data_IF_390628553884
#
_entry.id   IF_390628553884
#
_cell.length_a   1.000
_cell.length_b   1.000
_cell.length_c   1.000
_cell.angle_alpha   90.00
_cell.angle_beta   90.00
_cell.angle_gamma   90.00
#
_symmetry.space_group_name_H-M   'P 1'
#
loop_
_entity.id
_entity.type
_entity.pdbx_description
1 polymer ?
#
# COMPACT_ATOMS: atom_id res chain seq x y z
N UNK A 1 3.05 -7.24 -8.05
CA UNK A 1 3.79 -8.03 -9.00
C UNK A 1 3.59 -7.20 -10.45
N UNK A 2 4.35 -6.95 -10.68
CA UNK A 2 4.82 -6.07 -11.74
C UNK A 2 4.48 -7.42 -13.32
N UNK A 3 3.05 -6.37 -13.93
CA UNK A 3 2.37 -7.30 -15.22
C UNK A 3 3.62 -7.65 -16.02
N UNK A 4 4.55 -7.44 -16.11
CA UNK A 4 5.58 -7.96 -16.91
C UNK A 4 6.14 -8.65 -16.81
N UNK A 5 6.87 -8.76 -15.65
CA UNK A 5 7.33 -9.96 -14.68
C UNK A 5 6.34 -11.58 -14.54
N UNK A 6 5.02 -10.99 -14.55
CA UNK A 6 4.13 -12.23 -14.34
C UNK A 6 3.54 -12.66 -15.68
N UNK A 7 4.45 -11.92 -16.47
CA UNK A 7 3.98 -12.17 -18.54
C UNK A 7 5.29 -13.25 -18.52
N UNK A 8 5.91 -12.80 -18.15
CA UNK A 8 7.37 -13.39 -18.87
C UNK A 8 7.55 -14.64 -17.79
N UNK A 9 7.60 -14.87 -16.30
CA UNK A 9 7.08 -16.56 -15.79
C UNK A 9 5.82 -16.92 -16.56
N UNK A 10 5.19 -16.55 -16.90
CA UNK A 10 3.51 -17.41 -17.66
C UNK A 10 4.45 -17.40 -18.90
N UNK A 11 5.05 -16.78 -19.76
CA UNK A 11 5.49 -17.21 -21.20
C UNK A 11 6.32 -18.47 -21.37
N UNK A 12 7.32 -18.55 -20.22
CA UNK A 12 8.08 -20.01 -20.06
C UNK A 12 7.45 -20.98 -19.33
N UNK A 13 6.08 -20.72 -19.03
CA UNK A 13 5.22 -22.24 -18.52
C UNK A 13 4.06 -22.38 -19.02
N UNK A 14 3.55 -21.86 -19.73
CA UNK A 14 2.20 -21.54 -20.43
C UNK A 14 1.83 -21.87 -21.79
N UNK A 15 1.32 -22.91 -22.54
CA UNK A 15 1.21 -22.36 -23.68
C UNK A 15 0.46 -21.07 -23.89
N UNK A 16 0.79 -20.74 -25.32
CA UNK A 16 0.21 -19.22 -25.84
C UNK A 16 -1.57 -18.95 -25.69
N UNK A 17 -2.04 -19.90 -26.01
CA UNK A 17 -3.24 -19.83 -25.38
C UNK A 17 -3.99 -20.06 -24.25
N UNK A 18 -2.76 -20.23 -23.50
CA UNK A 18 -3.09 -20.12 -21.49
C UNK A 18 -2.83 -18.84 -21.39
N UNK A 19 -1.67 -18.61 -22.04
CA UNK A 19 -1.40 -17.03 -21.66
C UNK A 19 -2.42 -15.75 -22.32
N UNK A 20 -2.76 -16.00 -23.49
CA UNK A 20 -3.58 -14.94 -24.19
C UNK A 20 -4.86 -14.99 -23.12
N UNK A 21 -5.73 -16.20 -22.45
CA UNK A 21 -6.68 -16.56 -21.62
C UNK A 21 -6.49 -15.85 -20.41
N UNK A 22 -4.97 -16.07 -19.61
CA UNK A 22 -4.96 -15.24 -18.50
C UNK A 22 -4.67 -13.55 -18.97
N UNK A 23 -3.89 -13.40 -19.48
CA UNK A 23 -3.79 -11.87 -20.03
C UNK A 23 -5.10 -11.28 -20.15
N UNK A 24 -6.23 -12.08 -20.84
CA UNK A 24 -7.59 -11.47 -20.52
C UNK A 24 -8.31 -11.40 -19.33
N UNK A 25 -7.93 -12.34 -18.44
CA UNK A 25 -8.24 -12.86 -17.21
C UNK A 25 -7.72 -11.34 -16.46
N UNK A 26 -6.35 -11.24 -16.52
CA UNK A 26 -6.27 -10.20 -15.94
C UNK A 26 -6.91 -8.59 -16.38
N UNK A 27 -7.13 -8.33 -17.75
CA UNK A 27 -7.67 -6.79 -18.04
C UNK A 27 -9.03 -7.20 -17.83
N UNK A 28 -9.36 -8.33 -17.28
CA UNK A 28 -11.38 -8.26 -17.03
C UNK A 28 -11.24 -8.38 -15.74
N UNK A 29 -10.41 -8.32 -14.51
CA UNK A 29 -10.23 -8.75 -13.19
C UNK A 29 -10.85 -6.65 -12.92
N UNK A 30 -11.56 -7.08 -11.28
CA UNK A 30 -12.78 -5.90 -10.90
C UNK A 30 -11.78 -5.15 -10.61
N UNK A 31 -11.86 -4.08 -10.41
CA UNK A 31 -11.49 -2.76 -9.66
C UNK A 31 -11.74 -3.02 -7.85
N UNK A 32 -11.27 -3.25 -7.22
CA UNK A 32 -11.80 -3.17 -5.94
C UNK A 32 -11.93 -1.36 -5.19
N UNK A 33 -12.52 -0.81 -5.02
CA UNK A 33 -12.69 0.46 -4.45
C UNK A 33 -13.58 0.44 -3.29
N UNK A 34 -13.25 1.11 -1.75
CA UNK A 34 -13.65 1.26 -0.68
C UNK A 34 -13.72 2.35 -0.12
N UNK A 35 -13.95 2.05 1.05
CA UNK A 35 -13.51 3.33 2.41
C UNK A 35 -12.16 3.79 1.86
N UNK A 36 -11.95 4.99 2.29
CA UNK A 36 -10.48 5.93 2.86
C UNK A 36 -9.69 4.39 4.00
N UNK A 37 -10.27 3.84 4.56
CA UNK A 37 -9.76 3.08 6.11
C UNK A 37 -9.45 1.62 5.06
N UNK A 38 -10.25 1.31 4.36
CA UNK A 38 -10.11 -0.14 3.64
C UNK A 38 -8.77 -0.17 2.25
N UNK A 39 -8.40 1.01 2.31
CA UNK A 39 -7.61 1.60 0.92
C UNK A 39 -6.13 1.38 2.05
N UNK A 40 -6.19 2.17 3.14
CA UNK A 40 -4.73 2.56 3.77
C UNK A 40 -4.33 1.15 4.27
N UNK A 41 -5.67 0.43 4.72
CA UNK A 41 -5.75 -1.16 5.52
C UNK A 41 -4.76 -2.23 4.38
N UNK A 42 -5.29 -1.71 2.95
CA UNK A 42 -5.00 -2.83 2.03
C UNK A 42 -3.44 -2.48 1.71
N UNK A 43 -2.68 -0.95 2.04
CA UNK A 43 -2.03 -0.53 1.72
C UNK A 43 -0.40 -1.14 3.07
N UNK A 44 -1.19 -1.24 4.09
CA UNK A 44 -0.29 -1.53 4.97
C UNK A 44 0.20 -3.08 4.72
N UNK A 45 -1.25 -4.42 4.51
CA UNK A 45 -1.10 -5.57 4.56
C UNK A 45 -0.04 -5.74 3.35
N UNK A 46 -0.03 -5.02 2.19
CA UNK A 46 1.08 -4.84 1.56
C UNK A 46 2.55 -4.99 1.61
N UNK A 47 2.52 -3.42 2.12
CA UNK A 47 3.94 -3.59 2.96
C UNK A 47 4.44 -4.76 3.75
N UNK A 48 3.62 -4.96 4.81
CA UNK A 48 4.07 -6.29 5.27
C UNK A 48 3.80 -7.64 4.81
N UNK A 49 2.99 -8.24 3.79
CA UNK A 49 2.92 -9.16 3.33
C UNK A 49 3.59 -9.54 1.74
N UNK A 50 3.40 -8.12 1.40
CA UNK A 50 3.82 -8.24 -0.05
C UNK A 50 5.15 -7.91 -0.79
N UNK A 51 5.55 -7.72 0.38
CA UNK A 51 6.97 -7.20 -0.02
C UNK A 51 7.16 -5.48 -0.24
N UNK A 52 5.81 -4.75 -0.26
CA UNK A 52 5.45 -3.43 -0.83
C UNK A 52 6.59 -2.44 -0.15
N UNK A 53 7.48 -2.95 0.58
CA UNK A 53 7.56 -1.54 1.85
C UNK A 53 9.01 -0.46 0.63
N UNK A 54 9.30 -1.16 -0.56
CA UNK A 54 9.89 -0.13 -0.95
C UNK A 54 9.40 0.39 -2.77
N UNK A 55 7.83 0.66 -2.56
CA UNK A 55 6.93 0.75 -3.83
C UNK A 55 6.38 1.85 -3.24
N UNK A 56 6.36 2.90 -4.13
CA UNK A 56 5.29 3.63 -4.14
C UNK A 56 4.14 3.57 -4.38
N UNK A 57 3.31 4.05 -3.41
CA UNK A 57 1.49 3.50 -3.23
C UNK A 57 0.95 4.71 -3.69
N UNK A 58 -0.36 4.53 -4.52
CA UNK A 58 -1.33 5.48 -4.66
C UNK A 58 -2.30 6.00 -4.53
N UNK A 59 -3.37 6.43 -3.63
CA UNK A 59 -4.10 6.91 -3.42
C UNK A 59 -5.39 7.28 -4.50
N UNK A 60 -5.96 6.17 -4.57
CA UNK A 60 -7.38 7.06 -5.98
C UNK A 60 -8.62 6.81 -5.16
N UNK A 61 -9.25 8.25 -5.45
CA UNK A 61 -10.87 8.86 -5.38
C UNK A 61 -11.47 8.15 -6.48
N UNK A 62 -12.32 7.73 -6.85
CA UNK A 62 -13.28 7.61 -8.02
C UNK A 62 -14.39 7.66 -8.04
N UNK A 63 -14.50 8.64 -9.14
CA UNK A 63 -16.04 8.63 -9.85
C UNK A 63 -16.52 7.55 -10.51
N UNK A 64 -17.97 7.11 -9.93
CA UNK A 64 -18.27 6.15 -11.05
C UNK A 64 -19.23 7.12 -11.84
N UNK A 65 -19.72 6.22 -13.10
CA UNK A 65 -20.36 6.91 -14.18
C UNK A 65 -21.64 6.68 -13.81
N UNK A 66 -22.40 7.61 -14.13
CA UNK A 66 -24.35 7.92 -14.04
C UNK A 66 -24.86 6.52 -14.53
N UNK A 67 -24.16 6.34 -14.77
CA UNK A 67 -25.30 5.01 -15.65
C UNK A 67 -24.69 3.24 -15.17
N UNK A 68 -23.62 3.28 -14.45
CA UNK A 68 -23.85 1.98 -13.65
C UNK A 68 -24.29 1.26 -13.71
N UNK A 69 -24.80 -0.10 -13.66
CA UNK A 69 -25.80 -0.89 -13.32
C UNK A 69 -24.82 -1.92 -12.43
N UNK A 70 -25.60 -1.31 -11.32
CA UNK A 70 -25.48 -1.97 -10.09
C UNK A 70 -25.95 -3.06 -9.60
N UNK A 71 -25.35 -4.71 -9.29
CA UNK A 71 -26.03 -5.42 -9.13
C UNK A 71 -27.10 -5.78 -7.62
N UNK A 72 -28.16 -6.06 -7.83
CA UNK A 72 -28.88 -5.76 -7.06
C UNK A 72 -28.59 -6.83 -4.91
N UNK A 73 -28.45 -5.69 -4.36
CA UNK A 73 -28.25 -6.51 -3.44
C UNK A 73 -26.75 -5.52 -2.57
N UNK A 74 -26.35 -6.38 -1.54
CA UNK A 74 -25.44 -6.52 -0.66
C UNK A 74 -24.79 -7.66 -0.65
N UNK A 75 -24.18 -8.17 -1.54
CA UNK A 75 -23.02 -9.95 -1.11
C UNK A 75 -21.90 -9.48 0.01
N UNK A 76 -21.76 -11.06 0.44
CA UNK A 76 -20.92 -11.88 0.84
C UNK A 76 -19.56 -11.52 -0.31
N UNK A 77 -18.84 -11.14 0.61
CA UNK A 77 -17.15 -11.28 -0.70
C UNK A 77 -16.68 -12.23 -0.91
N UNK A 78 -16.94 -12.63 -2.40
CA UNK A 78 -16.51 -13.72 -2.79
C UNK A 78 -15.32 -13.59 -3.47
N UNK A 79 -13.87 -14.20 -2.91
CA UNK A 79 -12.22 -14.12 -2.70
C UNK A 79 -11.82 -14.99 -3.45
N UNK A 80 -11.54 -15.48 -4.28
CA UNK A 80 -10.64 -16.77 -4.58
C UNK A 80 -9.15 -15.98 -4.07
N UNK A 81 -8.73 -16.91 -3.85
CA UNK A 81 -6.92 -17.64 -2.73
C UNK A 81 -6.96 -16.05 -3.08
N UNK A 82 -6.63 -15.28 -4.31
CA UNK A 82 -6.00 -13.75 -4.63
C UNK A 82 -6.53 -12.76 -4.24
N UNK A 83 -7.88 -12.81 -3.85
CA UNK A 83 -9.16 -11.18 -3.50
C UNK A 83 -9.12 -10.89 -4.89
N UNK A 84 -9.45 -11.89 -5.68
CA UNK A 84 -9.69 -11.30 -7.11
C UNK A 84 -11.25 -11.85 -7.78
N UNK A 85 -11.62 -10.52 -7.93
CA UNK A 85 -13.66 -10.72 -8.58
C UNK A 85 -13.54 -10.59 -9.97
N UNK A 86 -13.74 -11.39 -10.63
CA UNK A 86 -14.42 -11.15 -12.04
C UNK A 86 -16.22 -10.83 -12.02
N UNK A 87 -16.05 -9.83 -12.64
CA UNK A 87 -17.36 -9.17 -12.28
C UNK A 87 -18.57 -9.99 -13.06
N UNK A 88 -18.07 -10.88 -14.19
CA UNK A 88 -18.93 -11.68 -14.95
C UNK A 88 -19.07 -12.97 -13.68
N UNK A 89 -18.43 -13.32 -13.24
CA UNK A 89 -18.84 -14.58 -12.73
C UNK A 89 -19.59 -14.17 -11.26
N UNK A 90 -19.46 -12.86 -10.88
CA UNK A 90 -20.54 -12.60 -9.91
C UNK A 90 -21.48 -12.12 -9.62
N UNK A 91 -21.70 -11.32 -10.74
CA UNK A 91 -23.08 -10.28 -11.47
C UNK A 91 -24.06 -11.60 -12.30
N UNK A 92 -25.72 -11.52 -11.47
CA UNK A 92 -26.41 -11.96 -12.35
C UNK A 92 -26.89 -11.45 -13.33
N UNK A 93 -26.84 -9.67 -12.80
CA UNK A 93 -27.62 -8.71 -13.95
C UNK A 93 -26.83 -8.55 -14.99
N UNK A 94 -27.92 -8.63 -16.06
CA UNK A 94 -27.15 -8.27 -17.74
C UNK A 94 -26.19 -6.91 -17.57
N UNK A 95 -25.41 -6.79 -17.98
CA UNK A 95 -25.06 -5.65 -18.09
C UNK A 95 -24.48 -4.71 -16.44
N UNK A 96 -24.71 -5.79 -15.53
CA UNK A 96 -23.87 -5.18 -14.55
C UNK A 96 -22.36 -4.57 -14.16
N UNK A 97 -22.12 -4.02 -13.88
CA UNK A 97 -20.38 -3.36 -14.07
C UNK A 97 -19.94 -2.89 -12.54
N UNK A 98 -20.80 -2.87 -11.49
CA UNK A 98 -20.87 -2.97 -10.04
C UNK A 98 -21.33 -3.95 -8.96
N UNK A 99 -20.17 -3.84 -8.51
CA UNK A 99 -21.15 -5.42 -7.08
C UNK A 99 -20.60 -4.94 -6.17
N UNK A 100 -21.27 -4.99 -4.89
CA UNK A 100 -21.45 -4.66 -3.83
C UNK A 100 -21.17 -5.61 -2.83
N UNK A 101 -20.27 -5.55 -1.88
CA UNK A 101 -20.45 -6.73 -1.02
C UNK A 101 -19.75 -6.01 0.46
N UNK A 102 -19.67 -7.26 1.32
CA UNK A 102 -19.34 -6.82 2.72
C UNK A 102 -18.13 -7.11 2.97
N UNK A 103 -16.81 -6.15 3.09
CA UNK A 103 -15.56 -6.29 3.11
C UNK A 103 -15.17 -6.99 4.54
N UNK A 104 -14.62 -8.06 4.61
CA UNK A 104 -14.47 -9.32 5.53
C UNK A 104 -12.70 -9.17 5.93
N UNK A 105 -12.03 -8.14 4.81
CA UNK A 105 -10.37 -8.28 5.32
C UNK A 105 -9.96 -7.31 5.29
N UNK A 106 -9.94 -5.98 4.93
CA UNK A 106 -9.77 -4.17 5.51
C UNK A 106 -11.21 -3.92 5.49
N UNK A 107 -11.50 -2.96 6.66
CA UNK A 107 -12.12 -2.04 7.30
C UNK A 107 -12.86 -3.07 7.68
N UNK A 108 -13.40 -4.42 8.25
CA UNK A 108 -14.10 -5.30 8.33
C UNK A 108 -15.62 -4.87 8.67
N UNK A 109 -16.79 -5.50 7.57
CA UNK A 109 -18.18 -4.97 7.69
C UNK A 109 -18.48 -3.44 7.01
N UNK A 110 -17.32 -3.05 6.27
CA UNK A 110 -17.71 -1.82 5.41
C UNK A 110 -18.37 -2.64 4.03
N UNK A 111 -19.00 -1.52 3.26
CA UNK A 111 -19.35 -1.97 2.00
C UNK A 111 -18.46 -1.44 0.88
N UNK A 112 -17.95 -2.21 0.21
CA UNK A 112 -17.07 -2.14 -0.52
C UNK A 112 -17.50 -2.71 -2.58
N UNK A 113 -16.34 -1.85 -2.72
CA UNK A 113 -17.37 -2.49 -4.65
C UNK A 113 -16.17 -2.98 -5.52
N UNK A 114 -16.81 -3.60 -5.98
CA UNK A 114 -15.61 -4.38 -7.24
C UNK A 114 -16.42 -3.50 -8.08
N UNK A 115 -15.70 -3.54 -9.25
CA UNK A 115 -15.69 -2.80 -10.46
C UNK A 115 -14.96 -2.54 -11.64
N UNK A 116 -16.09 -2.42 -13.29
CA UNK A 116 -15.47 -3.19 -14.39
C UNK A 116 -14.87 -1.43 -14.98
N UNK A 117 -13.61 -1.48 -14.94
CA UNK A 117 -12.59 -0.58 -15.80
C UNK A 117 -13.63 0.45 -16.45
N UNK A 118 -15.10 0.17 -16.94
CA UNK A 118 -16.12 1.02 -17.73
C UNK A 118 -16.59 1.16 -16.81
N UNK A 119 -16.75 0.91 -15.46
CA UNK A 119 -18.02 1.58 -14.22
C UNK A 119 -17.00 3.13 -13.82
N UNK A 120 -16.03 3.02 -14.50
CA UNK A 120 -15.23 4.61 -14.06
C UNK A 120 -15.62 5.76 -15.04
N UNK A 121 -15.71 6.93 -14.06
CA UNK A 121 -15.99 7.66 -15.15
C UNK A 121 -14.40 8.88 -15.18
N UNK A 122 -14.14 9.17 -14.12
CA UNK A 122 -13.09 9.63 -13.80
C UNK A 122 -12.15 9.53 -12.39
N UNK A 123 -10.83 10.22 -12.39
CA UNK A 123 -10.33 9.83 -10.99
C UNK A 123 -9.39 10.78 -10.49
N UNK A 124 -9.16 10.52 -9.72
CA UNK A 124 -7.87 11.37 -8.65
C UNK A 124 -7.14 11.03 -7.83
N UNK A 125 -6.04 11.63 -7.74
CA UNK A 125 -4.82 10.33 -7.37
C UNK A 125 -3.71 11.14 -6.91
N UNK A 126 -3.47 10.48 -5.85
CA UNK A 126 -2.14 10.91 -5.10
C UNK A 126 -0.90 10.32 -4.56
N UNK A 127 0.24 10.78 -4.87
CA UNK A 127 1.45 9.69 -4.14
C UNK A 127 1.11 9.44 -2.96
N UNK A 128 0.82 8.32 -2.11
CA UNK A 128 1.19 8.11 -0.93
C UNK A 128 2.65 7.71 -0.65
N UNK A 129 2.77 7.71 0.80
CA UNK A 129 3.21 9.03 1.69
C UNK A 129 3.19 9.96 1.17
N UNK A 130 2.47 10.95 1.81
CA UNK A 130 2.81 12.65 0.77
C UNK A 130 4.14 13.29 1.17
N UNK A 131 4.67 13.70 0.27
CA UNK A 131 6.49 14.77 0.92
C UNK A 131 6.00 15.74 1.90
N UNK A 132 6.60 15.78 3.02
CA UNK A 132 6.67 16.19 4.43
C UNK A 132 7.70 17.06 3.92
N UNK A 133 7.66 17.69 4.92
CA UNK A 133 8.62 19.26 5.14
C UNK A 133 9.62 18.77 6.08
N UNK A 134 10.88 18.94 5.58
CA UNK A 134 12.50 17.85 6.56
C UNK A 134 12.39 19.42 7.57
N UNK A 135 11.37 20.13 8.30
CA UNK A 135 11.63 20.30 9.24
C UNK A 135 10.82 20.26 10.69
N UNK A 136 9.65 19.46 10.22
CA UNK A 136 8.88 18.59 11.43
C UNK A 136 10.16 17.86 12.46
N UNK A 137 9.33 18.56 13.33
CA UNK A 137 10.43 18.20 15.00
C UNK A 137 10.63 16.72 15.72
N UNK A 138 9.73 16.01 14.88
CA UNK A 138 9.41 14.76 15.14
C UNK A 138 10.71 13.72 14.01
N UNK A 139 10.87 14.38 12.97
CA UNK A 139 11.72 13.70 12.05
C UNK A 139 13.28 14.35 12.20
N UNK A 140 13.39 15.35 12.47
CA UNK A 140 14.37 15.75 12.88
C UNK A 140 15.32 14.74 14.14
N UNK A 141 14.55 15.52 15.39
CA UNK A 141 14.80 14.53 16.41
C UNK A 141 14.99 13.03 16.27
N UNK A 142 14.23 12.26 15.01
CA UNK A 142 14.64 10.86 14.94
C UNK A 142 15.84 10.79 13.95
N UNK A 143 16.23 11.86 13.17
CA UNK A 143 16.63 11.82 12.24
C UNK A 143 18.04 11.79 12.85
N UNK A 144 18.73 12.82 14.17
CA UNK A 144 19.43 12.67 14.94
C UNK A 144 19.67 12.02 15.76
N UNK A 145 18.87 10.79 16.16
CA UNK A 145 18.97 9.92 16.80
C UNK A 145 19.64 8.59 15.90
N UNK A 146 18.86 8.34 14.75
CA UNK A 146 19.89 7.38 13.77
C UNK A 146 21.05 8.01 13.53
N UNK A 147 21.65 8.88 13.10
CA UNK A 147 22.77 9.56 13.17
C UNK A 147 23.45 8.98 14.17
N UNK A 148 22.96 9.78 15.20
CA UNK A 148 23.68 8.85 16.63
C UNK A 148 24.25 7.61 17.15
N UNK A 149 23.06 7.07 16.25
CA UNK A 149 23.15 5.15 16.40
C UNK A 149 24.26 4.77 15.28
N UNK A 150 24.16 5.54 14.24
CA UNK A 150 25.30 5.24 12.96
C UNK A 150 26.48 5.28 13.63
N UNK A 151 26.89 6.33 13.93
CA UNK A 151 28.47 6.82 14.82
C UNK A 151 28.62 6.03 15.51
N UNK A 152 27.55 5.14 16.43
CA UNK A 152 28.37 4.32 18.07
C UNK A 152 29.58 3.04 17.26
N UNK A 153 30.28 3.18 17.89
CA UNK A 153 31.76 1.98 17.54
C UNK A 153 30.74 0.57 17.97
N UNK A 154 31.61 -0.59 17.51
CA UNK A 154 31.21 -1.65 17.42
C UNK A 154 31.13 -2.21 18.61
N UNK A 155 30.47 -3.25 19.69
CA UNK A 155 30.32 -3.18 21.04
C UNK A 155 31.36 -4.29 21.08
N UNK A 156 31.54 -5.30 19.96
CA UNK A 156 32.24 -6.35 20.07
C UNK A 156 32.68 -6.92 18.69
N UNK A 157 33.68 -8.20 18.89
CA UNK A 157 34.61 -8.44 17.24
C UNK A 157 33.55 -8.93 16.37
N UNK A 158 32.95 -9.77 17.14
CA UNK A 158 32.08 -10.02 15.84
C UNK A 158 31.15 -8.70 15.19
N UNK A 159 30.33 -7.92 15.74
CA UNK A 159 29.53 -6.39 15.26
C UNK A 159 30.87 -5.89 14.06
N UNK A 160 31.53 -5.67 14.68
CA UNK A 160 33.22 -5.33 13.65
C UNK A 160 33.31 -6.28 12.86
N UNK A 161 33.15 -7.21 12.34
CA UNK A 161 33.35 -8.07 11.63
C UNK A 161 32.12 -7.88 10.43
N UNK A 162 31.10 -7.94 11.30
CA UNK A 162 29.69 -7.83 10.00
C UNK A 162 30.11 -6.42 9.41
N UNK A 163 29.83 -5.56 10.72
CA UNK A 163 29.77 -4.13 9.58
C UNK A 163 30.75 -4.57 8.19
N UNK A 164 32.22 -4.80 8.38
CA UNK A 164 33.46 -4.42 7.62
C UNK A 164 32.82 -5.73 6.28
N UNK A 165 31.82 -6.82 6.39
CA UNK A 165 31.19 -7.20 5.41
C UNK A 165 30.24 -6.53 4.72
N UNK A 166 29.50 -5.20 5.23
CA UNK A 166 28.67 -4.50 4.92
C UNK A 166 27.36 -4.91 5.55
N UNK A 167 27.08 -5.78 6.52
CA UNK A 167 26.17 -5.69 6.75
C UNK A 167 25.80 -4.50 7.72
N UNK A 168 24.34 -4.40 7.98
CA UNK A 168 23.63 -3.51 8.49
C UNK A 168 23.68 -3.22 10.01
N UNK A 169 24.15 -1.92 10.70
CA UNK A 169 24.51 -1.12 11.93
C UNK A 169 23.46 -2.09 12.95
N UNK A 170 23.75 -2.71 14.05
CA UNK A 170 22.42 -3.59 14.88
C UNK A 170 22.08 -2.67 15.92
N UNK A 171 22.85 -1.28 15.83
CA UNK A 171 22.38 -0.33 16.63
C UNK A 171 21.45 0.95 16.16
N UNK A 172 21.99 0.87 14.84
CA UNK A 172 20.93 1.99 13.74
C UNK A 172 19.71 1.40 13.35
N UNK A 173 19.96 -0.50 13.29
CA UNK A 173 18.50 -1.42 13.05
C UNK A 173 17.82 -1.27 14.56
N UNK A 174 18.16 -1.00 15.55
CA UNK A 174 17.72 -1.31 17.15
C UNK A 174 16.98 -0.22 17.06
N UNK A 175 17.88 1.20 16.81
CA UNK A 175 16.89 2.41 16.84
C UNK A 175 15.86 2.72 15.52
N UNK A 176 16.23 2.73 14.60
CA UNK A 176 14.73 2.13 13.42
C UNK A 176 13.88 1.28 14.03
N UNK A 177 14.04 0.02 14.71
CA UNK A 177 13.08 -0.25 14.99
C UNK A 177 12.17 0.40 16.42
N UNK A 178 12.86 1.11 17.43
CA UNK A 178 12.45 1.82 18.42
C UNK A 178 11.45 3.01 17.24
N UNK A 179 12.00 3.90 16.52
CA UNK A 179 11.44 4.66 16.07
C UNK A 179 10.06 4.16 15.11
N UNK A 180 10.11 3.19 14.82
CA UNK A 180 8.41 2.59 13.92
C UNK A 180 7.78 2.00 15.40
N UNK A 181 8.17 1.57 16.17
CA UNK A 181 7.68 0.72 17.51
C UNK A 181 7.03 2.53 18.23
N UNK A 182 7.45 3.62 18.19
CA UNK A 182 7.03 4.63 19.00
C UNK A 182 5.90 5.35 18.10
N UNK A 183 5.65 5.15 16.85
CA UNK A 183 4.82 5.99 16.23
C UNK A 183 3.81 4.92 16.09
N UNK A 184 3.93 3.46 15.92
CA UNK A 184 3.46 2.66 15.81
C UNK A 184 1.86 2.28 17.04
N UNK A 185 2.69 3.16 18.37
CA UNK A 185 1.62 3.25 19.18
C UNK A 185 0.62 3.91 18.96
N UNK A 186 0.59 5.23 18.63
CA UNK A 186 -0.35 5.86 18.19
C UNK A 186 -1.20 5.51 16.80
N UNK A 187 -1.40 3.91 16.33
CA UNK A 187 -2.21 3.97 15.32
C UNK A 187 -3.23 3.03 16.14
N UNK A 188 -4.71 2.66 16.26
CA UNK A 188 -5.59 1.56 15.50
C UNK A 188 -5.06 0.16 15.91
N UNK A 189 -5.28 -0.58 17.64
CA UNK A 189 -4.66 -1.67 17.43
C UNK A 189 -4.48 -2.58 16.20
N UNK A 190 -5.35 -2.73 15.56
CA UNK A 190 -5.69 -3.81 14.15
C UNK A 190 -4.66 -3.71 13.21
N UNK A 191 -4.14 -2.11 13.34
CA UNK A 191 -3.05 -1.63 12.49
C UNK A 191 -1.81 -1.78 13.31
N UNK A 192 -1.52 -1.62 14.14
CA UNK A 192 -0.50 -2.33 14.72
C UNK A 192 0.61 -2.86 14.12
N UNK A 193 0.30 -4.29 14.63
CA UNK A 193 0.73 -5.27 13.63
C UNK A 193 1.12 -5.17 12.73
N UNK A 194 0.62 -4.57 11.50
CA UNK A 194 0.44 -4.17 10.20
C UNK A 194 1.68 -3.30 9.86
N UNK A 195 2.03 -2.46 10.34
CA UNK A 195 2.85 -1.43 10.73
C UNK A 195 4.49 -1.00 10.28
N UNK A 196 4.81 -2.65 9.04
CA UNK A 196 5.89 -2.86 9.23
C UNK A 196 6.82 -2.28 8.21
N UNK A 197 7.65 -0.93 8.58
CA UNK A 197 8.17 -0.53 7.90
C UNK A 197 9.98 -0.82 7.55
N UNK A 198 9.93 -1.39 6.76
CA UNK A 198 11.72 -1.68 6.38
C UNK A 198 12.49 -0.65 6.29
N UNK A 199 13.47 -0.51 7.59
CA UNK A 199 14.62 0.19 7.17
C UNK A 199 15.79 -0.14 6.38
N UNK A 200 16.51 0.94 5.41
CA UNK A 200 17.42 0.26 4.68
C UNK A 200 18.86 1.40 5.01
N UNK A 201 19.80 0.66 5.20
CA UNK A 201 21.26 1.37 6.06
C UNK A 201 21.66 2.04 4.12
N UNK A 202 21.73 1.43 3.50
CA UNK A 202 22.26 2.34 2.00
C UNK A 202 21.24 3.94 1.38
N UNK A 203 19.88 4.09 1.60
CA UNK A 203 19.36 4.84 1.71
C UNK A 203 19.02 6.03 2.38
N UNK A 204 19.24 5.52 3.83
CA UNK A 204 19.69 6.39 4.87
C UNK A 204 21.30 6.69 4.79
N UNK A 205 22.02 6.52 3.93
CA UNK A 205 23.07 7.34 4.24
C UNK A 205 22.96 8.31 2.83
N UNK A 206 22.43 8.08 2.25
CA UNK A 206 22.09 9.28 0.98
C UNK A 206 21.32 10.26 1.71
N UNK A 207 20.39 10.12 1.95
CA UNK A 207 19.37 11.09 2.72
C UNK A 207 18.43 10.42 4.27
N UNK A 208 19.35 11.26 5.55
CA UNK A 208 19.35 10.43 6.70
C UNK A 208 17.72 10.95 6.91
N UNK A 209 16.88 11.74 6.62
CA UNK A 209 15.37 12.55 6.88
C UNK A 209 14.65 11.22 6.37
N UNK A 210 14.87 10.63 5.08
CA UNK A 210 13.37 9.83 4.07
C UNK A 210 13.23 9.09 5.03
N UNK A 211 13.76 8.22 5.76
CA UNK A 211 13.52 6.88 6.73
C UNK A 211 12.14 7.48 7.91
N UNK A 212 12.81 8.61 8.61
CA UNK A 212 11.50 9.20 9.68
C UNK A 212 10.15 9.78 9.20
N UNK A 213 10.56 10.39 7.79
CA UNK A 213 9.77 10.79 7.26
C UNK A 213 8.17 9.79 6.62
N UNK A 214 8.81 9.01 6.32
CA UNK A 214 8.36 7.76 5.62
C UNK A 214 7.34 7.33 6.58
N UNK A 215 7.83 7.32 7.61
CA UNK A 215 7.31 6.39 9.25
C UNK A 215 6.16 7.23 9.35
N UNK A 216 6.23 8.55 9.93
CA UNK A 216 5.48 9.41 10.30
C UNK A 216 4.59 9.68 9.55
N UNK A 217 4.79 9.80 8.09
CA UNK A 217 3.68 10.18 6.91
C UNK A 217 2.63 8.66 7.09
N UNK A 218 3.28 7.68 6.99
CA UNK A 218 2.55 6.76 6.57
C UNK A 218 1.66 6.62 7.68
N UNK A 219 2.09 6.47 9.29
CA UNK A 219 0.95 6.76 10.33
C UNK A 219 -0.16 8.09 10.24
N UNK A 220 0.17 9.07 9.16
CA UNK A 220 -0.64 10.18 9.20
C UNK A 220 -1.96 10.18 8.16
N UNK A 221 -1.03 9.22 7.43
CA UNK A 221 -2.73 8.87 6.71
C UNK A 221 -3.51 8.15 7.38
N UNK A 222 -3.39 7.70 9.09
CA UNK A 222 -4.46 6.92 9.83
C UNK A 222 -4.89 7.93 10.75
N UNK A 223 -3.81 8.78 11.20
CA UNK A 223 -4.36 9.18 12.49
C UNK A 223 -4.44 11.22 12.43
N UNK A 224 -4.57 11.47 10.78
CA UNK A 224 -4.39 12.31 10.03
C UNK A 224 -5.15 12.56 8.23
N UNK A 225 -6.12 11.98 8.56
CA UNK A 225 -6.54 11.49 6.89
C UNK A 225 -7.57 12.49 6.31
N UNK A 226 -7.73 13.69 7.05
CA UNK A 226 -7.94 14.60 6.05
C UNK A 226 -6.35 15.46 5.40
N UNK A 227 -5.53 15.35 5.97
CA UNK A 227 -4.74 15.81 4.65
C UNK A 227 -4.69 15.28 3.29
N UNK A 228 -4.81 13.62 3.51
CA UNK A 228 -4.80 13.37 2.53
C UNK A 228 -6.01 13.17 1.32
N UNK A 229 -6.98 13.54 2.13
CA UNK A 229 -8.58 14.26 1.79
C UNK A 229 -8.40 15.55 1.04
N UNK A 230 -7.93 16.44 1.33
CA UNK A 230 -7.38 17.49 0.69
C UNK A 230 -6.84 17.47 -0.13
N UNK A 231 -5.59 17.06 -0.10
CA UNK A 231 -4.54 16.82 -1.00
C UNK A 231 -5.36 16.33 -2.33
N UNK A 232 -6.03 15.18 -2.03
CA UNK A 232 -6.65 14.39 -3.27
C UNK A 232 -7.87 15.88 -3.56
N UNK A 233 -8.35 16.47 -3.31
CA UNK A 233 -9.54 17.45 -3.86
C UNK A 233 -8.98 18.55 -4.12
N UNK A 234 -7.66 18.69 -3.80
CA UNK A 234 -6.74 19.59 -4.94
C UNK A 234 -6.36 19.24 -6.44
N UNK A 235 -6.34 18.06 -6.72
CA UNK A 235 -6.35 17.47 -7.53
C UNK A 235 -7.91 17.82 -8.72
N UNK A 236 -7.52 17.78 -9.93
CA UNK A 236 -7.98 17.97 -11.39
C UNK A 236 -8.58 16.34 -11.82
N UNK A 237 -10.16 16.02 -11.44
CA UNK A 237 -10.86 14.97 -11.86
C UNK A 237 -10.14 14.78 -13.35
N UNK A 238 -9.59 13.67 -13.93
CA UNK A 238 -8.60 13.07 -15.13
C UNK A 238 -10.21 11.86 -15.29
N UNK A 239 -10.81 12.36 -16.61
CA UNK A 239 -11.67 11.24 -17.41
C UNK A 239 -11.03 10.85 -17.61
N UNK A 240 -11.17 8.93 -17.53
CA UNK A 240 -10.77 7.74 -18.39
C UNK A 240 -11.65 7.04 -19.16
#
# INVERSE_FOLDING_TARGET
MDIDAARDLAEELMSRAALEEWAQRQKTKALHVGTYEAAIENMFRRICYQNGSSEQFFLYRVRLRSDCIIEPGVHQERTDLGGDVQIAEVCQRPGANVFRYVNVHEDVSSISLAITAKAVEAVQQIAVPLPMIADDPWIVSATERLLTAASRQPKSKTESLLRRRGQESPALLEEACELVAEVERDLPYPLRNRFSIKFNESDFQEKPSVFPAKVLELARLVTNPHSALDELSKQQWRIV
#
